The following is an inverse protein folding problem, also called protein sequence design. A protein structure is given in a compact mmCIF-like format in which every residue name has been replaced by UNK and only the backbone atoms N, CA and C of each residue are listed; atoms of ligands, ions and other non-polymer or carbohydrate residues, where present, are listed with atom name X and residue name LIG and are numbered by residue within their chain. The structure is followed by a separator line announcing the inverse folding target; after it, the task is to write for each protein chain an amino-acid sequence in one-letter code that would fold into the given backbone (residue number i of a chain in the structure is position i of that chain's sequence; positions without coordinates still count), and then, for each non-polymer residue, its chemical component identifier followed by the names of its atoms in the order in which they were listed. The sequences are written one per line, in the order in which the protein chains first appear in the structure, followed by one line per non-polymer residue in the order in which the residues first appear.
data_IF_920163590585
#
_entry.id   IF_920163590585
#
_cell.length_a   1.000
_cell.length_b   1.000
_cell.length_c   1.000
_cell.angle_alpha   90.00
_cell.angle_beta   90.00
_cell.angle_gamma   90.00
#
_symmetry.space_group_name_H-M   'P 1'
#
loop_
_entity.id
_entity.type
_entity.pdbx_description
1 polymer ?
#
# COMPACT_ATOMS: atom_id res chain seq x y z
N UNK A 1 -32.51 -71.28 14.18
CA UNK A 1 -32.99 -70.38 13.41
C UNK A 1 -31.78 -69.28 13.57
N UNK A 2 -30.65 -69.37 14.18
CA UNK A 2 -29.93 -68.40 14.90
C UNK A 2 -28.68 -68.51 14.19
N UNK A 3 -28.13 -69.66 13.74
CA UNK A 3 -26.64 -70.02 13.04
C UNK A 3 -26.43 -69.57 11.98
N UNK A 4 -27.35 -70.11 11.14
CA UNK A 4 -27.86 -69.37 9.53
C UNK A 4 -27.47 -67.89 9.25
N UNK A 5 -28.33 -66.92 10.01
CA UNK A 5 -28.31 -65.60 9.89
C UNK A 5 -27.28 -65.20 10.17
N UNK A 6 -26.22 -65.28 11.10
CA UNK A 6 -25.03 -64.89 11.41
C UNK A 6 -23.65 -64.95 10.32
N UNK A 7 -24.27 -66.41 10.15
CA UNK A 7 -23.29 -66.84 8.72
C UNK A 7 -23.49 -65.64 7.44
N UNK A 8 -24.69 -65.87 7.32
CA UNK A 8 -25.38 -64.98 5.83
C UNK A 8 -24.71 -63.43 6.49
N UNK A 9 -24.97 -63.16 7.15
CA UNK A 9 -24.50 -61.64 7.14
C UNK A 9 -23.19 -61.15 7.85
N UNK A 10 -22.35 -62.25 8.07
CA UNK A 10 -20.91 -62.49 8.51
C UNK A 10 -19.86 -62.17 6.85
N UNK A 11 -21.10 -63.19 5.90
CA UNK A 11 -20.87 -63.20 4.18
C UNK A 11 -20.88 -61.85 3.89
N UNK A 12 -21.82 -61.68 3.71
CA UNK A 12 -22.32 -60.02 3.32
C UNK A 12 -21.21 -58.74 3.64
N UNK A 13 -21.29 -58.87 5.01
CA UNK A 13 -19.83 -57.79 5.74
C UNK A 13 -18.39 -58.15 5.16
N UNK A 14 -17.94 -59.51 4.92
CA UNK A 14 -16.85 -59.95 4.43
C UNK A 14 -16.50 -59.55 2.49
N UNK A 15 -17.88 -59.89 1.77
CA UNK A 15 -18.29 -59.06 0.69
C UNK A 15 -18.45 -57.90 0.45
N UNK A 16 -19.30 -56.52 1.35
CA UNK A 16 -18.67 -55.12 1.54
C UNK A 16 -17.45 -54.93 1.60
N UNK A 17 -17.15 -55.67 2.61
CA UNK A 17 -15.57 -55.11 3.03
C UNK A 17 -14.11 -55.33 2.35
N UNK A 18 -14.43 -56.50 1.52
CA UNK A 18 -13.70 -56.76 0.06
C UNK A 18 -13.77 -56.33 -1.08
N UNK A 19 -15.17 -55.66 -1.37
CA UNK A 19 -15.40 -54.23 -2.52
C UNK A 19 -15.01 -52.97 -2.00
N UNK A 20 -15.15 -52.29 -1.29
CA UNK A 20 -13.99 -51.47 -0.77
C UNK A 20 -12.97 -51.58 -0.63
N UNK A 21 -12.02 -52.69 0.06
CA UNK A 21 -10.54 -52.75 0.20
C UNK A 21 -10.48 -52.56 -1.28
N UNK A 22 -11.36 -53.15 -2.62
CA UNK A 22 -10.51 -53.34 -3.98
C UNK A 22 -10.97 -51.90 -4.38
N UNK A 23 -11.82 -51.08 -4.54
CA UNK A 23 -12.18 -49.97 -4.47
C UNK A 23 -11.19 -48.79 -4.03
N UNK A 24 -10.74 -48.96 -2.53
CA UNK A 24 -9.67 -48.26 -2.63
C UNK A 24 -8.21 -48.84 -3.47
N UNK A 25 -7.96 -49.54 -3.14
CA UNK A 25 -6.54 -50.11 -4.38
C UNK A 25 -6.71 -49.66 -5.55
N UNK A 26 -7.75 -49.57 -6.23
CA UNK A 26 -8.59 -48.87 -7.51
C UNK A 26 -8.06 -47.11 -7.75
N UNK A 27 -8.52 -46.80 -7.09
CA UNK A 27 -8.32 -45.38 -6.17
C UNK A 27 -7.35 -44.87 -6.12
N UNK A 28 -6.42 -45.77 -5.22
CA UNK A 28 -4.72 -45.66 -5.02
C UNK A 28 -4.18 -45.19 -6.43
N UNK A 29 -4.46 -46.60 -7.39
CA UNK A 29 -3.70 -46.77 -7.98
C UNK A 29 -4.39 -46.35 -9.38
N UNK A 30 -5.54 -45.05 -9.90
CA UNK A 30 -5.56 -44.31 -10.52
C UNK A 30 -5.11 -43.09 -9.75
N UNK A 31 -5.16 -42.58 -8.50
CA UNK A 31 -4.62 -41.37 -8.31
C UNK A 31 -3.12 -41.26 -8.09
N UNK A 32 -2.45 -43.01 -8.41
CA UNK A 32 -0.64 -42.71 -8.41
C UNK A 32 -0.42 -42.74 -10.50
N UNK A 33 -1.18 -43.37 -10.98
CA UNK A 33 -1.51 -42.67 -12.23
C UNK A 33 -1.41 -41.52 -12.63
N UNK A 34 -2.48 -40.88 -12.09
CA UNK A 34 -2.68 -39.82 -12.08
C UNK A 34 -1.48 -38.76 -11.60
N UNK A 35 -1.24 -38.41 -10.76
CA UNK A 35 -0.06 -37.74 -10.21
C UNK A 35 1.33 -38.39 -10.98
N UNK A 36 1.85 -39.73 -11.82
CA UNK A 36 2.95 -39.92 -12.25
C UNK A 36 2.63 -39.11 -13.44
N UNK A 37 1.38 -39.37 -13.98
CA UNK A 37 1.03 -38.41 -14.99
C UNK A 37 1.41 -36.83 -15.04
N UNK A 38 1.06 -36.56 -14.06
CA UNK A 38 1.10 -34.91 -13.66
C UNK A 38 3.11 -34.96 -14.04
N UNK A 39 3.68 -35.58 -13.20
CA UNK A 39 5.05 -35.31 -12.69
C UNK A 39 5.55 -35.56 -13.94
N UNK A 40 5.29 -36.55 -14.82
CA UNK A 40 5.39 -36.70 -16.38
C UNK A 40 5.54 -35.63 -17.21
N UNK A 41 4.81 -34.69 -17.38
CA UNK A 41 4.44 -33.43 -18.09
C UNK A 41 5.84 -32.19 -18.11
N UNK A 42 6.01 -32.44 -19.16
CA UNK A 42 6.99 -31.12 -19.45
C UNK A 42 6.73 -29.89 -18.45
N UNK A 43 5.72 -29.38 -18.87
CA UNK A 43 4.79 -27.92 -18.26
C UNK A 43 5.68 -28.30 -16.44
N UNK A 44 5.10 -29.62 -15.90
CA UNK A 44 5.10 -29.82 -14.55
C UNK A 44 6.57 -29.56 -14.17
N UNK A 45 7.92 -30.22 -15.18
CA UNK A 45 9.04 -30.40 -14.59
C UNK A 45 9.29 -28.79 -14.62
N UNK A 46 9.40 -28.34 -16.03
CA UNK A 46 9.32 -26.83 -16.53
C UNK A 46 8.61 -25.90 -14.98
N UNK A 47 7.73 -25.96 -14.46
CA UNK A 47 7.46 -25.38 -13.20
C UNK A 47 7.98 -25.52 -12.40
N UNK A 48 8.66 -26.73 -12.12
CA UNK A 48 9.61 -26.96 -10.79
C UNK A 48 10.52 -26.25 -11.24
N UNK A 49 11.37 -26.29 -12.31
CA UNK A 49 12.49 -25.19 -12.69
C UNK A 49 12.68 -23.84 -12.46
N UNK A 50 10.91 -23.42 -12.66
CA UNK A 50 10.71 -22.16 -12.37
C UNK A 50 10.41 -21.81 -10.46
N UNK A 51 10.48 -22.40 -9.71
CA UNK A 51 10.07 -22.41 -8.56
C UNK A 51 11.16 -22.21 -7.81
N UNK A 52 12.48 -22.90 -8.70
CA UNK A 52 13.51 -22.87 -8.22
C UNK A 52 14.41 -21.32 -8.52
N UNK A 53 14.26 -20.58 -9.89
CA UNK A 53 14.51 -19.31 -9.97
C UNK A 53 13.60 -18.35 -9.42
N UNK A 54 12.37 -18.45 -9.24
CA UNK A 54 11.51 -17.61 -8.79
C UNK A 54 10.71 -17.92 -7.44
N UNK A 55 10.34 -17.13 -6.67
CA UNK A 55 9.51 -17.02 -5.08
C UNK A 55 8.29 -18.00 -6.08
N UNK A 56 7.98 -18.58 -5.04
CA UNK A 56 6.28 -19.06 -5.61
C UNK A 56 5.93 -18.22 -5.79
N UNK A 57 5.39 -17.31 -4.76
CA UNK A 57 4.96 -16.23 -5.20
C UNK A 57 4.65 -15.47 -6.79
N UNK A 58 6.01 -14.87 -6.90
CA UNK A 58 6.44 -14.52 -8.43
C UNK A 58 5.90 -15.24 -9.15
N UNK A 59 5.89 -16.38 -9.25
CA UNK A 59 5.65 -17.40 -10.22
C UNK A 59 3.88 -17.41 -10.07
N UNK A 60 3.48 -17.34 -9.08
CA UNK A 60 1.25 -17.41 -9.59
C UNK A 60 1.13 -16.51 -9.86
N UNK A 61 1.97 -15.15 -9.27
CA UNK A 61 1.09 -13.53 -9.98
C UNK A 61 1.89 -13.65 -11.51
N UNK A 62 2.71 -14.06 -11.88
CA UNK A 62 2.97 -14.35 -13.45
C UNK A 62 2.28 -14.63 -14.06
N UNK A 63 1.56 -15.80 -13.65
CA UNK A 63 0.53 -16.91 -13.95
C UNK A 63 -0.54 -15.92 -14.14
N UNK A 64 -1.39 -15.43 -12.92
CA UNK A 64 -2.36 -14.80 -12.74
C UNK A 64 -2.22 -13.35 -13.73
N UNK A 65 -1.53 -12.84 -13.88
CA UNK A 65 -1.26 -11.57 -14.57
C UNK A 65 -1.46 -12.16 -16.63
N UNK A 66 -0.52 -13.06 -16.54
CA UNK A 66 -0.81 -13.91 -18.06
C UNK A 66 -2.04 -14.49 -18.17
N UNK A 67 -2.49 -15.05 -17.44
CA UNK A 67 -4.27 -15.23 -17.81
C UNK A 67 -5.49 -14.46 -17.32
N UNK A 68 -5.34 -13.19 -16.42
CA UNK A 68 -5.85 -11.97 -16.62
C UNK A 68 -5.72 -11.04 -17.38
N UNK A 69 -4.85 -10.64 -17.77
CA UNK A 69 -4.05 -9.27 -18.51
C UNK A 69 -3.86 -8.70 -17.77
N UNK A 70 -3.87 -8.59 -16.66
CA UNK A 70 -4.15 -7.54 -15.66
C UNK A 70 -3.17 -7.20 -14.31
N UNK A 71 -2.86 -6.12 -14.46
CA UNK A 71 -1.54 -5.91 -12.76
C UNK A 71 -1.95 -5.91 -11.93
N UNK A 72 -1.35 -6.98 -11.14
CA UNK A 72 -2.02 -7.59 -9.73
C UNK A 72 -2.51 -5.98 -8.73
N UNK A 73 -2.98 -5.47 -8.32
CA UNK A 73 -3.44 -4.49 -7.45
C UNK A 73 -3.34 -4.91 -6.15
N UNK A 74 -1.76 -4.48 -5.66
CA UNK A 74 -1.74 -5.00 -4.38
C UNK A 74 -1.45 -3.88 -3.33
N UNK A 75 -2.70 -3.53 -2.46
CA UNK A 75 -2.95 -2.47 -1.20
C UNK A 75 -1.48 -2.90 -0.35
N UNK A 76 -0.91 -3.67 -0.10
CA UNK A 76 0.18 -3.84 1.13
C UNK A 76 1.75 -3.79 0.32
N UNK A 77 2.13 -3.16 -0.35
CA UNK A 77 2.98 -2.86 -0.98
C UNK A 77 4.08 -4.12 -0.97
N UNK A 78 5.69 -3.66 -1.21
CA UNK A 78 6.46 -4.90 -1.75
C UNK A 78 6.75 -5.59 -1.00
N UNK A 79 6.70 -7.46 -0.73
CA UNK A 79 7.62 -8.33 0.21
C UNK A 79 9.15 -8.02 0.23
N UNK A 80 10.08 -6.69 -0.56
CA UNK A 80 11.22 -6.29 -0.33
C UNK A 80 11.26 -5.86 0.99
N UNK A 81 11.59 -6.26 1.76
CA UNK A 81 11.99 -5.89 3.03
C UNK A 81 13.72 -4.48 3.47
N UNK A 82 13.56 -3.11 2.47
CA UNK A 82 15.00 -2.57 2.31
C UNK A 82 15.45 -2.81 3.46
N UNK A 83 14.76 -1.79 4.89
CA UNK A 83 15.17 -1.56 6.27
C UNK A 83 15.39 -3.03 6.78
N UNK A 84 16.20 -3.70 7.61
CA UNK A 84 16.36 -4.49 8.53
C UNK A 84 17.02 -3.88 9.95
N UNK A 85 15.27 -3.31 10.33
CA UNK A 85 15.66 -2.36 11.69
C UNK A 85 16.50 -3.88 12.61
N UNK A 86 16.02 -4.75 12.93
CA UNK A 86 16.88 -6.19 13.41
C UNK A 86 18.22 -5.32 13.34
N UNK A 87 19.13 -5.07 12.18
CA UNK A 87 20.17 -5.05 12.44
C UNK A 87 20.68 -3.35 13.06
N UNK A 88 19.57 -2.75 12.97
CA UNK A 88 19.80 -1.08 13.93
C UNK A 88 20.32 -1.43 15.29
N UNK A 89 21.29 -1.42 15.99
CA UNK A 89 22.00 -0.69 17.37
C UNK A 89 22.38 0.58 17.69
N UNK A 90 21.45 0.80 18.45
CA UNK A 90 21.41 2.21 19.37
C UNK A 90 22.35 2.17 20.49
N UNK A 91 23.54 2.59 20.60
CA UNK A 91 24.17 2.60 21.80
C UNK A 91 23.78 3.38 22.85
N UNK A 92 23.52 2.51 23.70
CA UNK A 92 22.78 3.17 25.22
C UNK A 92 24.50 4.54 25.96
N UNK A 93 23.76 5.46 26.72
CA UNK A 93 25.01 5.89 27.06
C UNK A 93 25.24 5.12 28.50
N UNK A 94 26.51 5.27 29.42
CA UNK A 94 26.67 4.82 30.16
C UNK A 94 27.77 5.61 30.74
N UNK A 95 29.00 5.85 30.33
CA UNK A 95 29.93 6.67 30.99
C UNK A 95 30.42 8.28 30.18
N UNK A 96 29.70 8.32 28.76
CA UNK A 96 29.74 9.85 28.34
C UNK A 96 28.50 10.71 28.75
N UNK A 97 27.36 9.91 29.63
CA UNK A 97 26.77 10.57 29.69
C UNK A 97 26.02 10.31 31.39
N UNK A 98 25.00 10.72 31.83
CA UNK A 98 24.24 10.19 32.58
C UNK A 98 22.89 9.85 31.72
N UNK A 99 22.18 8.60 31.77
CA UNK A 99 20.77 7.91 31.17
C UNK A 99 19.99 9.32 32.11
N UNK A 100 19.02 9.21 31.32
CA UNK A 100 17.64 10.53 31.72
C UNK A 100 16.90 9.42 32.75
N UNK A 101 16.54 10.57 33.48
CA UNK A 101 15.81 9.82 34.86
C UNK A 101 14.42 9.52 34.57
N UNK A 102 13.11 8.67 34.80
CA UNK A 102 11.75 8.19 33.82
C UNK A 102 10.75 9.49 33.79
N UNK A 103 10.78 10.62 35.08
CA UNK A 103 9.92 11.25 35.37
C UNK A 103 10.27 12.93 34.48
N UNK A 104 11.51 12.96 33.80
CA UNK A 104 12.32 13.94 33.32
C UNK A 104 11.41 13.95 31.52
N UNK A 105 10.76 14.91 31.21
CA UNK A 105 9.91 15.16 29.77
C UNK A 105 10.77 15.30 29.10
N UNK A 106 10.61 14.19 27.78
CA UNK A 106 11.63 14.09 26.66
C UNK A 106 10.46 15.54 25.24
N UNK A 107 11.66 15.99 25.13
CA UNK A 107 10.81 17.03 24.63
C UNK A 107 11.22 16.27 23.22
N UNK A 108 9.92 15.93 22.21
CA UNK A 108 9.90 15.33 20.72
C UNK A 108 9.29 16.33 20.08
N UNK A 109 9.73 17.67 20.45
CA UNK A 109 9.10 18.69 19.25
C UNK A 109 10.18 18.58 18.04
N UNK A 110 9.68 18.89 17.12
CA UNK A 110 10.22 18.81 15.29
C UNK A 110 9.83 20.16 14.83
N UNK A 111 10.53 20.91 14.40
CA UNK A 111 10.60 21.76 13.38
C UNK A 111 11.16 21.49 11.75
N UNK A 112 10.00 21.71 11.09
CA UNK A 112 10.17 21.27 9.78
C UNK A 112 10.26 22.51 9.04
N UNK A 113 11.43 22.38 7.83
CA UNK A 113 11.57 23.70 7.23
C UNK A 113 11.93 24.95 8.37
N UNK A 114 13.66 24.79 8.98
CA UNK A 114 13.85 25.87 9.79
C UNK A 114 14.03 27.45 9.52
N UNK A 115 14.66 27.66 8.14
CA UNK A 115 14.52 28.52 7.06
C UNK A 115 13.49 29.46 6.50
N UNK A 116 12.59 28.52 6.20
CA UNK A 116 11.36 28.86 5.44
C UNK A 116 10.62 30.17 6.40
N UNK A 117 9.71 30.96 6.08
CA UNK A 117 9.20 32.09 6.78
C UNK A 117 8.00 31.78 7.50
N UNK A 118 7.40 30.19 7.42
CA UNK A 118 6.13 29.79 7.62
C UNK A 118 6.66 28.29 8.52
N UNK A 119 7.66 28.13 9.64
CA UNK A 119 8.33 26.67 9.59
C UNK A 119 6.92 26.00 10.28
N UNK A 120 7.01 24.85 9.84
CA UNK A 120 5.89 23.86 10.56
C UNK A 120 6.72 23.28 11.64
N UNK A 121 6.04 23.33 13.06
CA UNK A 121 6.30 22.70 14.45
C UNK A 121 5.34 21.81 14.42
N UNK A 122 5.75 20.66 14.89
CA UNK A 122 4.93 19.69 15.43
C UNK A 122 5.39 18.96 16.96
N UNK A 123 4.42 18.33 17.64
CA UNK A 123 4.65 18.07 19.11
C UNK A 123 5.82 16.80 19.09
N UNK A 124 5.44 15.72 17.85
CA UNK A 124 5.78 14.49 17.84
C UNK A 124 7.07 14.11 16.62
N UNK A 125 8.20 13.82 16.09
CA UNK A 125 8.19 13.19 15.21
C UNK A 125 7.44 12.15 14.58
N UNK A 126 6.49 12.36 14.63
CA UNK A 126 5.88 11.33 13.64
C UNK A 126 4.63 12.08 12.97
N UNK A 127 4.31 11.65 11.32
CA UNK A 127 3.91 12.33 10.50
C UNK A 127 2.55 11.50 9.88
N UNK A 128 0.92 11.81 9.57
CA UNK A 128 0.53 10.73 8.69
C UNK A 128 1.34 11.04 7.89
N UNK A 129 1.46 9.75 7.04
CA UNK A 129 1.44 9.52 5.35
C UNK A 129 0.67 9.84 4.47
N UNK A 130 1.11 10.09 3.57
CA UNK A 130 0.72 10.94 2.51
C UNK A 130 -0.48 9.78 1.81
N UNK A 131 -1.70 9.69 2.72
CA UNK A 131 -2.87 9.04 1.81
C UNK A 131 -3.71 9.39 1.15
N UNK A 132 -4.19 9.84 -0.39
CA UNK A 132 -5.17 9.93 -1.07
C UNK A 132 -6.43 9.41 -1.01
N UNK A 133 -7.25 10.39 -0.31
CA UNK A 133 -8.85 9.79 -0.65
C UNK A 133 -9.15 9.73 -1.64
N UNK A 134 -10.09 8.57 -2.18
CA UNK A 134 -10.72 7.67 -3.28
C UNK A 134 -10.06 6.95 -4.07
N UNK A 135 -8.78 6.76 -3.94
CA UNK A 135 -7.41 6.02 -4.71
C UNK A 135 -7.20 5.49 -3.46
N UNK A 136 -6.89 5.53 -2.08
CA UNK A 136 -6.07 4.88 -1.25
C UNK A 136 -6.59 4.47 -0.14
N UNK A 137 -7.57 5.55 0.16
CA UNK A 137 -8.41 5.65 1.40
C UNK A 137 -9.73 6.29 1.36
N UNK A 138 -10.91 5.70 2.52
CA UNK A 138 -12.12 5.81 2.77
C UNK A 138 -12.20 7.47 2.85
N UNK A 139 -13.07 8.37 2.89
CA UNK A 139 -13.28 9.59 2.78
C UNK A 139 -13.31 9.27 4.80
N UNK A 140 -13.85 8.63 5.59
CA UNK A 140 -14.35 8.95 6.53
C UNK A 140 -12.70 8.16 7.55
N UNK A 141 -11.84 7.29 6.60
CA UNK A 141 -10.83 7.24 6.76
C UNK A 141 -9.83 8.37 7.16
N UNK A 142 -10.10 9.48 6.35
CA UNK A 142 -8.85 10.65 5.87
C UNK A 142 -9.23 11.46 7.07
N UNK A 143 -10.79 11.46 7.36
CA UNK A 143 -11.44 12.42 8.00
C UNK A 143 -10.58 11.88 9.79
N UNK A 144 -11.04 10.90 10.03
CA UNK A 144 -10.52 10.23 11.15
C UNK A 144 -8.81 10.57 11.18
N UNK A 145 -7.86 10.32 10.49
CA UNK A 145 -6.61 10.86 10.37
C UNK A 145 -6.28 12.21 10.61
N UNK A 146 -7.10 13.48 10.05
CA UNK A 146 -6.89 14.40 10.12
C UNK A 146 -7.09 14.86 11.58
N UNK A 147 -8.18 14.40 12.09
CA UNK A 147 -8.51 14.42 13.65
C UNK A 147 -7.46 13.90 14.29
N UNK A 148 -6.86 12.97 14.30
CA UNK A 148 -5.80 12.01 14.86
C UNK A 148 -4.85 13.19 15.13
N UNK A 149 -4.41 13.28 13.99
CA UNK A 149 -3.50 14.70 13.60
C UNK A 149 -3.16 15.75 14.13
N UNK A 150 -4.49 16.46 14.96
CA UNK A 150 -4.71 17.56 15.25
C UNK A 150 -4.49 17.59 17.00
N UNK A 151 -5.10 16.22 17.02
CA UNK A 151 -4.68 15.40 18.69
C UNK A 151 -3.58 15.37 19.25
N UNK A 152 -2.69 14.73 18.41
CA UNK A 152 -2.01 14.39 19.13
C UNK A 152 -0.39 15.51 18.48
N UNK A 153 -1.28 16.60 17.76
CA UNK A 153 0.08 17.89 17.69
C UNK A 153 0.64 17.40 16.26
N UNK A 154 0.56 16.64 15.36
CA UNK A 154 1.22 16.38 14.40
C UNK A 154 0.15 16.99 12.86
N UNK A 155 0.89 16.59 11.41
CA UNK A 155 0.43 17.24 10.36
C UNK A 155 -0.30 15.53 9.27
N UNK A 156 -1.48 16.15 9.10
CA UNK A 156 -2.38 15.01 7.93
C UNK A 156 -1.77 15.24 6.63
N UNK A 157 -1.28 14.70 5.73
CA UNK A 157 -0.98 14.76 4.72
C UNK A 157 -1.84 14.61 3.19
N UNK A 158 -2.53 15.17 2.37
CA UNK A 158 -3.48 14.71 1.20
C UNK A 158 -3.03 13.69 0.51
N UNK A 159 -1.83 13.22 0.46
CA UNK A 159 -1.28 12.10 -0.55
C UNK A 159 -1.87 12.88 -1.99
N UNK A 160 -1.86 11.96 -3.23
CA UNK A 160 -2.20 12.49 -4.73
C UNK A 160 -3.29 12.43 -4.95
N UNK A 161 -4.17 12.70 -4.32
CA UNK A 161 -5.71 13.02 -4.00
C UNK A 161 -5.53 14.22 -4.08
N UNK A 162 -7.20 14.39 -4.00
CA UNK A 162 -7.57 16.00 -3.88
C UNK A 162 -7.78 16.89 -2.76
N UNK A 163 -7.50 17.78 -2.37
CA UNK A 163 -8.06 18.46 -0.88
C UNK A 163 -9.65 18.38 -0.68
N UNK A 164 -9.25 17.40 0.30
CA UNK A 164 -10.59 16.86 1.33
C UNK A 164 -11.04 18.33 2.34
N UNK A 165 -11.73 18.96 1.94
CA UNK A 165 -12.03 20.34 2.75
C UNK A 165 -12.10 20.15 3.93
N UNK A 166 -13.47 18.63 4.26
CA UNK A 166 -14.23 18.60 5.50
C UNK A 166 -12.87 18.21 6.62
N UNK A 167 -11.73 17.29 5.84
CA UNK A 167 -10.13 16.60 6.69
C UNK A 167 -9.59 17.89 6.98
N UNK A 168 -9.43 19.21 5.68
CA UNK A 168 -8.51 20.38 6.22
C UNK A 168 -8.99 20.80 7.40
N UNK A 169 -10.48 20.96 7.28
CA UNK A 169 -11.05 21.41 8.41
C UNK A 169 -10.91 21.32 10.23
N UNK A 170 -10.79 20.21 10.34
CA UNK A 170 -10.40 19.08 11.23
C UNK A 170 -9.10 19.24 11.74
N UNK A 171 -7.78 19.31 11.17
CA UNK A 171 -6.43 19.04 10.86
C UNK A 171 -5.95 20.14 11.54
N UNK A 172 -5.11 20.37 12.41
CA UNK A 172 -4.38 21.47 13.16
C UNK A 172 -2.97 22.38 11.72
N UNK A 173 -2.50 20.98 11.47
CA UNK A 173 -1.67 21.15 10.27
C UNK A 173 -1.51 20.22 9.24
N UNK A 174 -1.66 20.74 8.12
CA UNK A 174 -2.04 20.05 7.11
C UNK A 174 -1.30 20.57 6.04
N UNK A 175 -0.31 19.02 5.57
CA UNK A 175 0.25 19.24 4.07
C UNK A 175 -0.47 18.95 3.10
N UNK A 176 -0.04 19.85 2.02
CA UNK A 176 -0.58 19.37 0.68
C UNK A 176 0.08 18.94 -0.18
N UNK A 177 0.23 17.96 -0.44
CA UNK A 177 0.75 16.78 -1.78
C UNK A 177 0.62 17.79 -3.26
N UNK A 178 1.75 17.98 -3.70
CA UNK A 178 1.86 18.73 -4.70
C UNK A 178 2.71 17.85 -5.45
N UNK A 179 1.12 17.03 -6.22
CA UNK A 179 1.30 15.91 -7.01
C UNK A 179 1.51 16.02 -8.94
N UNK A 180 1.54 15.07 -9.35
CA UNK A 180 1.66 14.80 -10.85
C UNK A 180 0.64 14.99 -11.85
N UNK A 181 -0.51 14.98 -10.88
CA UNK A 181 -2.09 15.25 -11.77
C UNK A 181 -2.34 16.51 -11.71
N UNK A 182 -3.56 16.66 -12.31
CA UNK A 182 -3.53 18.06 -12.94
C UNK A 182 -4.66 18.84 -11.63
N UNK A 183 -5.14 18.22 -10.52
CA UNK A 183 -5.92 18.60 -9.18
C UNK A 183 -5.15 19.55 -8.52
N UNK A 184 -5.89 19.93 -7.80
CA UNK A 184 -5.33 20.26 -6.19
C UNK A 184 -3.84 21.50 -5.94
N UNK A 185 -3.93 21.96 -7.66
CA UNK A 185 -2.72 23.13 -8.04
C UNK A 185 -3.24 24.68 -7.65
N UNK A 186 -4.78 24.90 -7.70
CA UNK A 186 -4.87 26.14 -7.45
C UNK A 186 -4.41 26.89 -6.29
N UNK A 187 -4.26 28.54 -6.47
CA UNK A 187 -3.67 29.43 -5.41
C UNK A 187 -4.50 28.88 -4.05
N UNK A 188 -6.05 28.86 -4.16
CA UNK A 188 -6.89 28.84 -3.26
C UNK A 188 -6.74 27.87 -2.50
N UNK A 189 -6.27 26.42 -3.26
CA UNK A 189 -6.09 25.32 -2.39
C UNK A 189 -4.53 25.29 -1.69
N UNK A 190 -3.45 25.50 -2.39
CA UNK A 190 -2.58 25.90 -2.20
C UNK A 190 -1.99 26.34 -0.95
N UNK A 191 -3.21 27.70 -0.97
CA UNK A 191 -2.75 28.66 0.03
C UNK A 191 -2.99 27.74 1.73
N UNK A 192 -4.06 27.39 1.54
CA UNK A 192 -3.93 26.20 2.71
C UNK A 192 -3.29 25.78 3.29
N UNK A 193 -2.05 24.89 2.50
CA UNK A 193 -1.23 24.01 3.51
C UNK A 193 -0.31 25.13 4.18
N UNK A 194 0.00 24.02 5.23
CA UNK A 194 0.93 24.04 6.67
C UNK A 194 2.29 24.07 6.22
N UNK A 195 2.99 23.11 4.93
CA UNK A 195 3.64 22.66 4.33
C UNK A 195 3.64 22.23 3.14
N UNK A 196 4.37 22.35 1.99
CA UNK A 196 4.19 21.89 0.37
C UNK A 196 5.04 20.19 0.24
N UNK A 197 4.14 19.51 -0.02
CA UNK A 197 5.23 18.45 -0.40
C UNK A 197 5.53 17.61 -2.13
N UNK A 198 5.98 17.94 -2.84
CA UNK A 198 6.32 17.66 -3.82
C UNK A 198 6.94 16.40 -4.04
N UNK A 199 5.71 15.68 -4.80
CA UNK A 199 6.08 14.24 -4.72
C UNK A 199 6.36 14.03 -6.35
N UNK A 200 7.55 13.78 -6.32
CA UNK A 200 8.87 12.87 -7.38
C UNK A 200 8.51 11.46 -7.46
N UNK A 201 8.18 11.01 -6.77
CA UNK A 201 7.86 9.17 -6.41
C UNK A 201 7.24 8.56 -5.43
N UNK A 202 7.37 7.63 -5.41
CA UNK A 202 6.43 6.51 -4.41
C UNK A 202 7.32 5.45 -4.26
N UNK A 203 7.20 5.22 -2.65
CA UNK A 203 8.42 3.73 -2.33
C UNK A 203 7.95 2.84 -3.10
N UNK A 204 6.72 2.51 -4.18
CA UNK A 204 6.00 1.19 -4.27
C UNK A 204 5.81 1.34 -6.03
N UNK A 205 5.82 2.41 -6.68
CA UNK A 205 6.16 2.59 -8.22
C UNK A 205 7.07 3.70 -8.49
N UNK A 206 8.15 4.19 -7.79
CA UNK A 206 9.02 5.38 -8.21
C UNK A 206 8.31 6.59 -8.63
N UNK A 207 8.54 6.63 -10.14
CA UNK A 207 8.35 7.35 -10.78
C UNK A 207 7.29 7.46 -11.86
N UNK A 208 6.98 5.88 -11.66
CA UNK A 208 5.89 5.35 -12.93
C UNK A 208 4.57 5.94 -12.55
N UNK A 209 3.60 6.30 -13.74
CA UNK A 209 2.44 6.92 -13.99
C UNK A 209 1.90 5.99 -13.52
N UNK A 210 0.73 6.59 -12.56
CA UNK A 210 -0.35 5.69 -11.76
C UNK A 210 -1.58 6.29 -12.53
N UNK A 211 -2.04 4.85 -13.35
CA UNK A 211 -4.13 5.14 -13.63
C UNK A 211 -4.79 4.60 -12.69
N UNK A 212 -5.90 5.45 -12.22
CA UNK A 212 -7.09 5.45 -10.94
C UNK A 212 -7.69 5.14 -12.38
N UNK A 213 -8.45 4.02 -12.52
CA UNK A 213 -9.40 3.36 -12.84
C UNK A 213 -10.92 4.46 -12.54
N UNK A 214 -12.06 4.62 -13.94
CA UNK A 214 -12.89 5.42 -13.67
C UNK A 214 -13.90 4.48 -12.71
N UNK A 215 -13.26 3.37 -12.60
CA UNK A 215 -14.78 2.60 -11.57
C UNK A 215 -14.32 2.83 -10.06
N UNK A 216 -13.48 3.89 -9.48
CA UNK A 216 -12.78 4.42 -8.30
C UNK A 216 -13.41 5.70 -8.44
N UNK A 217 -13.30 6.21 -9.69
CA UNK A 217 -13.88 7.53 -10.14
C UNK A 217 -15.06 8.00 -9.72
N UNK A 218 -15.39 8.03 -8.22
CA UNK A 218 -16.83 8.24 -8.01
C UNK A 218 -17.19 9.44 -8.31
N UNK A 219 -18.47 10.36 -8.26
CA UNK A 219 -18.65 11.26 -8.83
C UNK A 219 -18.27 12.63 -7.36
N UNK A 220 -18.87 11.52 -6.27
CA UNK A 220 -17.90 12.86 -5.29
C UNK A 220 -16.41 12.79 -5.25
N UNK A 221 -16.08 12.08 -5.80
CA UNK A 221 -13.91 12.00 -5.84
C UNK A 221 -14.44 12.66 -7.27
N UNK A 222 -15.09 12.47 -8.14
CA UNK A 222 -14.40 13.28 -9.30
C UNK A 222 -14.96 14.55 -9.51
N UNK A 223 -15.87 15.25 -8.72
CA UNK A 223 -16.13 16.88 -8.44
C UNK A 223 -14.92 17.09 -7.82
N UNK A 224 -13.93 16.76 -6.42
CA UNK A 224 -12.94 17.16 -5.96
C UNK A 224 -12.08 17.36 -7.07
N UNK A 225 -11.72 16.10 -7.88
CA UNK A 225 -10.72 16.34 -9.04
C UNK A 225 -10.92 17.03 -10.13
N UNK A 226 -11.89 17.71 -10.81
CA UNK A 226 -12.13 18.23 -11.48
C UNK A 226 -12.43 17.03 -12.68
N UNK A 227 -12.47 16.38 -12.31
CA UNK A 227 -12.72 14.52 -13.61
C UNK A 227 -14.08 14.70 -13.86
N UNK A 228 -14.19 13.55 -15.02
CA UNK A 228 -15.62 13.14 -15.13
C UNK A 228 -15.60 11.89 -14.56
N UNK A 229 -16.70 11.51 -13.59
CA UNK A 229 -17.08 10.24 -12.93
C UNK A 229 -17.53 9.07 -13.60
N UNK A 230 -16.55 7.63 -13.58
CA UNK A 230 -16.36 6.78 -14.20
C UNK A 230 -15.39 7.08 -15.19
N UNK A 231 -14.73 8.04 -15.73
CA UNK A 231 -13.39 8.31 -16.62
C UNK A 231 -12.24 7.53 -15.66
N UNK A 232 -11.38 7.25 -16.32
CA UNK A 232 -9.99 6.85 -15.71
C UNK A 232 -8.77 8.10 -15.49
N UNK A 233 -8.69 8.72 -14.48
CA UNK A 233 -7.27 9.59 -14.42
C UNK A 233 -5.76 9.15 -14.27
N UNK A 234 -5.09 9.75 -14.47
CA UNK A 234 -3.74 9.37 -14.64
C UNK A 234 -2.82 10.64 -13.67
N UNK A 235 -2.08 10.05 -12.97
CA UNK A 235 -1.16 11.00 -12.59
C UNK A 235 0.42 10.56 -13.37
N UNK A 236 1.02 11.71 -13.62
CA UNK A 236 2.00 11.49 -14.39
C UNK A 236 2.88 10.86 -14.38
N UNK A 237 4.55 10.50 -14.76
CA UNK A 237 5.56 10.27 -14.53
C UNK A 237 6.43 11.41 -13.96
N UNK A 238 6.22 12.53 -14.44
CA UNK A 238 7.30 14.06 -14.16
C UNK A 238 6.15 14.86 -14.01
N UNK A 239 6.52 16.03 -13.09
CA UNK A 239 5.24 16.96 -13.17
C UNK A 239 5.41 17.71 -14.01
N UNK A 240 4.03 17.98 -15.13
CA UNK A 240 4.51 18.76 -16.08
C UNK A 240 4.65 19.74 -16.67
N UNK A 241 4.85 20.77 -15.82
CA UNK A 241 4.92 22.02 -15.64
C UNK A 241 6.85 21.92 -15.51
N UNK A 242 7.49 21.36 -15.21
CA UNK A 242 8.82 21.24 -15.20
C UNK A 242 10.17 20.30 -16.38
N UNK A 243 10.81 20.88 -16.69
CA UNK A 243 11.60 19.85 -17.76
C UNK A 243 12.97 19.67 -16.65
N UNK A 244 13.28 21.54 -16.38
CA UNK A 244 14.52 21.69 -15.90
C UNK A 244 14.83 21.91 -14.98
N UNK A 245 15.97 22.60 -14.28
CA UNK A 245 16.42 23.29 -12.85
C UNK A 245 16.02 24.40 -12.81
N UNK A 246 15.63 25.41 -14.07
CA UNK A 246 15.28 26.57 -13.91
C UNK A 246 13.89 26.68 -13.70
N UNK A 247 12.79 25.57 -14.64
CA UNK A 247 11.40 25.17 -14.09
C UNK A 247 11.70 24.80 -12.60
N UNK A 248 12.32 23.96 -11.77
CA UNK A 248 11.95 23.88 -10.77
C UNK A 248 12.30 24.60 -9.78
N UNK A 249 13.47 25.82 -9.47
CA UNK A 249 13.18 26.98 -9.13
C UNK A 249 12.05 27.73 -9.67
N UNK A 250 11.65 27.80 -10.62
CA UNK A 250 10.68 28.94 -11.01
C UNK A 250 9.50 28.01 -9.93
N UNK A 251 8.50 26.85 -9.94
CA UNK A 251 8.15 26.60 -9.25
C UNK A 251 7.75 26.52 -8.02
N UNK A 252 9.09 26.56 -7.08
CA UNK A 252 9.12 26.57 -5.81
C UNK A 252 9.04 27.60 -5.06
N UNK A 253 9.62 29.06 -6.16
CA UNK A 253 9.58 30.17 -5.67
C UNK A 253 7.64 30.58 -5.67
N UNK A 254 6.95 30.34 -6.62
CA UNK A 254 5.78 29.93 -6.91
C UNK A 254 5.32 29.21 -5.97
N UNK A 255 5.49 28.49 -5.77
CA UNK A 255 5.14 27.82 -4.31
C UNK A 255 5.22 28.49 -2.99
N UNK A 256 6.18 29.13 -3.17
CA UNK A 256 6.54 30.12 -1.62
C UNK A 256 5.93 31.15 -1.72
N UNK A 257 5.53 31.50 -2.87
CA UNK A 257 4.44 33.06 -3.24
C UNK A 257 3.19 32.73 -2.64
N UNK A 258 2.69 31.61 -3.05
CA UNK A 258 1.44 31.89 -2.81
C UNK A 258 0.59 30.82 -1.51
N UNK A 259 1.61 30.55 -0.66
CA UNK A 259 1.36 30.01 0.71
C UNK A 259 2.08 31.04 1.76
N UNK A 260 2.46 32.08 1.15
CA UNK A 260 3.53 32.84 1.98
C UNK A 260 4.72 32.63 2.81
N UNK A 261 5.31 31.45 2.06
CA UNK A 261 6.46 30.80 2.61
C UNK A 261 6.58 29.73 3.81
N UNK A 262 5.55 28.96 3.42
CA UNK A 262 5.32 27.64 3.75
C UNK A 262 6.81 26.68 3.40
N UNK A 263 7.26 25.62 4.08
CA UNK A 263 7.94 24.83 3.90
C UNK A 263 7.66 23.80 2.64
#
# INVERSE_FOLDING_TARGET
MTGYFWIGLGGILLGAGMAALSLLIILKAKFRQSVSALIKKPAFIEMLTLLNKLTWRDYFESNLRADTGKASQRPFGTNIHFLKWDQLQLNPVFLSGKPLAYDIPVQTEVTLGPKAQKPLTLKVPLLVSAMAYGNAISFKAKIALAKASALTGTADNTGGGPLVDEARAVADKYIIQFNKGYWSKSDKILSQADMIEIALGHGAYDSAPVRISGQKVTAGYAKRLGAIPGLDVVLESRIPEVEDLADWKNLIATLKEVTGGVP
#
